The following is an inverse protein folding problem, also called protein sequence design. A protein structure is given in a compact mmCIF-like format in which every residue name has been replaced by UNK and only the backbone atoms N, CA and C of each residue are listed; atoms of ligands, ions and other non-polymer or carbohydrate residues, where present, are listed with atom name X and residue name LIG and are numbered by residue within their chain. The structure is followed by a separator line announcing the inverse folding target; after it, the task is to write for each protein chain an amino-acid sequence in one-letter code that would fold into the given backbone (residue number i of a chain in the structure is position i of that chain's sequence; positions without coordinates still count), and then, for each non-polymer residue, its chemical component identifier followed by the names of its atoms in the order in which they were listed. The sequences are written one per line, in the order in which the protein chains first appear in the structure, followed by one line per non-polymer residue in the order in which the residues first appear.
data_IF_472983040477
#
_entry.id   IF_472983040477
#
_cell.length_a   1.000
_cell.length_b   1.000
_cell.length_c   1.000
_cell.angle_alpha   90.00
_cell.angle_beta   90.00
_cell.angle_gamma   90.00
#
_symmetry.space_group_name_H-M   'P 1'
#
loop_
_entity.id
_entity.type
_entity.pdbx_description
1 polymer ?
#
# COMPACT_ATOMS: atom_id res chain seq x y z
N UNK A 1 -24.78 -46.09 -1.75
CA UNK A 1 -24.17 -44.66 -1.04
C UNK A 1 -23.31 -44.05 -1.64
N UNK A 2 -22.63 -44.22 -3.20
CA UNK A 2 -21.87 -43.61 -4.17
C UNK A 2 -23.14 -42.08 -4.56
N UNK A 3 -24.08 -42.43 -4.93
CA UNK A 3 -25.09 -41.37 -5.42
C UNK A 3 -25.63 -40.94 -4.25
N UNK A 4 -25.44 -40.90 -3.09
CA UNK A 4 -26.05 -39.89 -1.60
C UNK A 4 -24.44 -38.76 -2.06
N UNK A 5 -23.55 -39.61 -1.79
CA UNK A 5 -22.16 -38.59 -2.15
C UNK A 5 -22.19 -37.65 -3.20
N UNK A 6 -22.26 -37.98 -4.49
CA UNK A 6 -22.47 -37.13 -5.25
C UNK A 6 -23.64 -35.53 -4.58
N UNK A 7 -24.76 -36.28 -4.65
CA UNK A 7 -25.96 -35.15 -4.39
C UNK A 7 -25.31 -34.42 -3.51
N UNK A 8 -24.54 -34.69 -2.26
CA UNK A 8 -24.03 -33.88 -1.22
C UNK A 8 -23.41 -32.94 -1.61
N UNK A 9 -21.90 -33.32 -2.79
CA UNK A 9 -21.32 -32.61 -3.02
C UNK A 9 -21.68 -31.63 -4.04
N UNK A 10 -22.49 -31.58 -4.99
CA UNK A 10 -23.55 -30.84 -5.80
C UNK A 10 -24.02 -29.66 -4.72
N UNK A 11 -24.68 -30.18 -4.09
CA UNK A 11 -25.27 -29.18 -3.07
C UNK A 11 -24.39 -28.21 -2.52
N UNK A 12 -23.16 -28.73 -1.97
CA UNK A 12 -21.89 -27.76 -1.39
C UNK A 12 -21.66 -26.67 -2.55
N UNK A 13 -21.34 -27.15 -3.89
CA UNK A 13 -21.05 -26.50 -4.38
C UNK A 13 -22.25 -25.15 -5.08
N UNK A 14 -23.43 -25.04 -4.67
CA UNK A 14 -24.37 -24.59 -4.90
C UNK A 14 -24.64 -23.65 -4.05
N UNK A 15 -23.78 -23.48 -2.67
CA UNK A 15 -23.77 -22.45 -1.54
C UNK A 15 -23.13 -21.72 -1.86
N UNK A 16 -21.76 -21.81 -2.55
CA UNK A 16 -20.47 -20.86 -2.43
C UNK A 16 -20.97 -19.67 -3.58
N UNK A 17 -21.81 -19.93 -4.26
CA UNK A 17 -22.21 -18.56 -4.92
C UNK A 17 -23.05 -17.49 -4.64
N UNK A 18 -23.49 -17.01 -3.40
CA UNK A 18 -23.90 -16.07 -2.86
C UNK A 18 -23.26 -15.14 -1.60
N UNK A 19 -22.10 -14.77 -2.17
CA UNK A 19 -21.16 -13.46 -1.59
C UNK A 19 -21.14 -12.71 -2.46
N UNK A 20 -22.24 -12.06 -2.41
CA UNK A 20 -22.43 -10.47 -3.37
C UNK A 20 -21.20 -9.43 -2.19
N UNK A 21 -20.47 -8.95 -2.64
CA UNK A 21 -19.66 -8.21 -1.66
C UNK A 21 -20.63 -7.06 -2.08
N UNK A 22 -21.00 -6.21 -0.88
CA UNK A 22 -21.38 -4.49 -0.81
C UNK A 22 -20.16 -4.28 -0.63
N UNK A 23 -19.87 -3.08 -1.52
CA UNK A 23 -18.68 -2.13 -1.61
C UNK A 23 -19.25 -1.18 -0.70
N UNK A 24 -18.94 -0.80 0.42
CA UNK A 24 -19.48 0.66 1.36
C UNK A 24 -18.81 1.97 0.87
N UNK A 25 -19.47 2.36 0.09
CA UNK A 25 -19.37 3.50 -0.47
C UNK A 25 -19.52 4.42 0.85
N UNK A 26 -18.04 4.76 1.52
CA UNK A 26 -18.22 6.23 2.64
C UNK A 26 -18.50 7.14 1.50
N UNK A 27 -19.50 8.09 1.39
CA UNK A 27 -19.46 9.20 1.24
C UNK A 27 -19.36 10.49 2.26
N UNK A 28 -18.31 10.99 2.20
CA UNK A 28 -17.98 11.98 3.11
C UNK A 28 -18.98 13.33 2.27
N UNK A 29 -20.42 13.48 2.97
CA UNK A 29 -20.94 14.82 2.70
C UNK A 29 -19.73 16.17 3.14
N UNK A 30 -19.10 16.62 2.73
CA UNK A 30 -18.40 17.84 2.99
C UNK A 30 -18.77 18.26 1.43
N UNK A 31 -19.66 20.16 1.94
CA UNK A 31 -19.63 21.00 1.34
C UNK A 31 -18.13 21.99 1.11
N UNK A 32 -17.83 21.96 0.26
CA UNK A 32 -16.30 22.95 -0.01
C UNK A 32 -15.92 22.31 -1.57
N UNK A 33 -15.91 24.03 -2.58
CA UNK A 33 -15.80 23.81 -4.12
C UNK A 33 -14.55 23.34 -3.99
N UNK A 34 -14.05 22.20 -4.23
CA UNK A 34 -12.84 22.12 -4.98
C UNK A 34 -13.12 20.75 -5.75
N UNK A 35 -12.39 21.29 -6.90
CA UNK A 35 -11.86 20.36 -7.87
C UNK A 35 -11.46 19.16 -7.53
N UNK A 36 -12.09 17.86 -6.43
CA UNK A 36 -11.27 16.56 -6.36
C UNK A 36 -10.93 15.78 -7.75
N UNK A 37 -9.56 16.18 -7.93
CA UNK A 37 -9.30 15.34 -9.28
C UNK A 37 -10.24 13.61 -8.85
N UNK A 38 -10.85 13.07 -10.02
CA UNK A 38 -10.79 11.50 -9.97
C UNK A 38 -9.82 10.90 -10.21
N UNK A 39 -9.13 10.52 -8.64
CA UNK A 39 -7.89 9.14 -8.69
C UNK A 39 -8.46 8.04 -9.68
N UNK A 40 -7.72 7.28 -10.60
CA UNK A 40 -8.21 6.95 -11.51
C UNK A 40 -7.45 5.76 -10.72
N UNK A 41 -8.01 4.39 -10.12
CA UNK A 41 -7.30 3.31 -9.58
C UNK A 41 -7.14 2.26 -10.56
N UNK A 42 -6.32 2.71 -11.54
CA UNK A 42 -5.78 1.92 -12.10
C UNK A 42 -4.12 2.13 -12.49
N UNK A 43 -4.00 1.23 -11.50
CA UNK A 43 -2.27 0.76 -11.31
C UNK A 43 -1.20 1.84 -11.25
N UNK A 44 -1.36 3.05 -11.70
CA UNK A 44 0.43 3.63 -11.55
C UNK A 44 -0.15 4.85 -10.61
N UNK A 45 -0.68 4.76 -9.46
CA UNK A 45 -0.55 6.12 -9.08
C UNK A 45 0.92 6.23 -8.40
N UNK A 46 1.24 7.48 -7.62
CA UNK A 46 2.03 7.52 -6.60
C UNK A 46 2.00 7.29 -5.20
N UNK A 47 2.40 6.61 -4.33
CA UNK A 47 2.43 6.35 -3.21
C UNK A 47 3.76 7.39 -2.21
N UNK A 48 3.10 8.13 -1.25
CA UNK A 48 4.06 8.76 -0.31
C UNK A 48 4.02 7.92 0.90
N UNK A 49 5.46 7.29 1.45
CA UNK A 49 5.12 6.67 2.22
C UNK A 49 5.78 7.47 4.01
N UNK A 50 5.64 8.26 4.91
CA UNK A 50 6.42 8.83 6.02
C UNK A 50 7.16 7.53 6.79
N UNK A 51 7.87 7.10 6.75
CA UNK A 51 8.66 6.15 7.33
C UNK A 51 8.79 6.64 9.01
N UNK A 52 8.55 5.78 10.00
CA UNK A 52 8.91 5.85 11.21
C UNK A 52 10.21 5.68 11.62
N UNK A 53 11.18 6.65 11.95
CA UNK A 53 12.38 6.18 12.54
C UNK A 53 12.65 7.03 13.61
N UNK A 54 11.91 7.45 14.10
CA UNK A 54 12.31 7.80 15.27
C UNK A 54 12.60 9.25 15.39
N UNK A 55 13.73 8.92 15.49
CA UNK A 55 14.50 10.96 15.00
C UNK A 55 15.04 10.77 13.71
N UNK A 56 14.31 12.30 13.06
CA UNK A 56 14.85 12.34 11.83
C UNK A 56 12.83 12.32 10.88
N UNK A 57 13.51 12.47 9.78
CA UNK A 57 12.84 11.70 8.46
C UNK A 57 13.19 10.91 7.80
N UNK A 58 12.38 10.52 7.50
CA UNK A 58 12.49 9.47 6.23
C UNK A 58 10.85 9.37 5.17
N UNK A 59 11.30 9.40 4.00
CA UNK A 59 10.01 9.93 2.97
C UNK A 59 10.57 8.55 1.93
N UNK A 60 9.75 7.52 1.38
CA UNK A 60 9.42 6.50 0.43
C UNK A 60 8.87 7.34 -0.56
N UNK A 61 8.57 7.60 -1.77
CA UNK A 61 7.91 8.23 -3.10
C UNK A 61 8.31 6.69 -3.92
N UNK A 62 7.03 6.16 -4.28
CA UNK A 62 6.86 4.90 -5.30
C UNK A 62 5.96 5.41 -6.47
N UNK A 63 6.32 4.95 -7.49
CA UNK A 63 5.36 5.20 -8.74
C UNK A 63 5.61 4.42 -10.15
N UNK A 64 4.86 3.30 -9.60
CA UNK A 64 4.76 1.77 -10.54
C UNK A 64 5.80 1.47 -9.57
N UNK A 65 7.11 1.11 -10.60
CA UNK A 65 8.35 0.28 -10.15
C UNK A 65 9.48 1.22 -9.92
N UNK A 66 9.14 2.58 -9.86
CA UNK A 66 10.12 3.41 -9.49
C UNK A 66 10.33 3.76 -8.01
N UNK A 67 11.28 3.71 -7.41
CA UNK A 67 11.11 4.98 -6.30
C UNK A 67 12.41 5.24 -5.95
N UNK A 68 11.51 6.38 -4.62
CA UNK A 68 12.56 7.57 -4.12
C UNK A 68 12.76 7.63 -2.97
N UNK A 69 13.69 7.64 -2.47
CA UNK A 69 14.14 8.01 -0.66
C UNK A 69 14.38 9.55 -0.50
N UNK A 70 13.98 9.96 0.65
CA UNK A 70 14.46 11.28 0.99
C UNK A 70 14.27 11.14 2.37
N UNK A 71 15.85 11.53 2.82
CA UNK A 71 16.61 11.22 3.90
C UNK A 71 16.13 9.60 4.80
N UNK A 72 16.87 9.07 5.42
CA UNK A 72 16.62 7.65 6.10
C UNK A 72 17.26 7.82 7.55
N UNK A 73 16.61 8.99 8.19
CA UNK A 73 16.90 9.16 9.83
C UNK A 73 17.80 9.05 10.48
N UNK A 74 18.59 9.22 11.68
CA UNK A 74 19.68 9.06 12.17
C UNK A 74 20.34 7.99 11.80
N UNK A 75 21.89 7.38 11.37
CA UNK A 75 22.47 6.81 11.54
C UNK A 75 22.29 5.49 12.11
N UNK A 76 21.80 5.46 13.34
CA UNK A 76 21.34 4.21 13.94
C UNK A 76 20.46 3.28 13.17
N UNK A 77 19.06 4.22 12.78
CA UNK A 77 18.16 3.76 11.70
C UNK A 77 17.67 2.79 10.19
N UNK A 78 19.47 2.99 9.68
CA UNK A 78 19.07 2.60 8.67
C UNK A 78 18.85 0.81 8.46
N UNK A 79 18.51 0.20 9.30
CA UNK A 79 17.84 -0.93 9.64
C UNK A 79 16.37 -0.94 9.53
N UNK A 80 15.62 -0.04 10.02
CA UNK A 80 14.49 -0.14 10.15
C UNK A 80 13.88 0.80 8.72
N UNK A 81 14.64 1.40 8.25
CA UNK A 81 14.71 1.90 6.93
C UNK A 81 14.82 1.08 5.91
N UNK A 82 15.71 0.10 6.05
CA UNK A 82 15.83 -1.18 5.19
C UNK A 82 14.67 -2.67 5.08
N UNK A 83 14.40 -2.76 6.59
CA UNK A 83 13.25 -3.14 6.59
C UNK A 83 12.13 -3.02 6.51
N UNK A 84 11.50 -1.60 6.31
CA UNK A 84 10.56 -1.05 5.57
C UNK A 84 10.59 -1.07 4.18
N UNK A 85 11.77 -0.80 3.54
CA UNK A 85 11.62 -0.95 1.96
C UNK A 85 11.51 -2.08 1.37
N UNK A 86 11.85 -3.37 2.00
CA UNK A 86 11.68 -4.54 1.80
C UNK A 86 10.42 -4.83 2.17
N UNK A 87 10.16 -5.03 3.11
CA UNK A 87 8.09 -5.03 3.47
C UNK A 87 7.17 -4.64 2.37
N UNK A 88 7.52 -3.46 1.41
CA UNK A 88 7.21 -2.18 0.59
C UNK A 88 7.55 -2.90 -0.96
N UNK A 89 8.55 -4.28 -1.15
CA UNK A 89 9.22 -4.77 -2.45
C UNK A 89 9.67 -3.87 -2.31
N UNK A 90 10.42 -2.55 -2.35
CA UNK A 90 11.51 -1.90 -2.93
C UNK A 90 12.46 -2.58 -3.77
N UNK A 91 13.07 -3.34 -4.01
CA UNK A 91 14.49 -3.83 -4.48
C UNK A 91 15.34 -2.70 -4.70
N UNK A 92 14.89 -1.54 -5.39
CA UNK A 92 15.87 -0.76 -5.53
C UNK A 92 15.57 0.79 -5.62
N UNK A 93 16.00 1.61 -5.04
CA UNK A 93 16.14 3.03 -5.45
C UNK A 93 16.54 3.97 -6.49
N UNK A 94 16.16 4.15 -7.21
CA UNK A 94 16.22 5.16 -8.66
C UNK A 94 17.11 6.29 -8.15
N UNK A 95 16.20 7.33 -7.08
CA UNK A 95 16.70 8.49 -6.31
C UNK A 95 17.02 8.56 -4.72
N UNK A 96 18.00 9.07 -4.92
CA UNK A 96 18.05 9.09 -2.69
C UNK A 96 18.79 10.83 -2.94
N UNK A 97 17.77 11.26 -1.36
CA UNK A 97 18.07 12.40 -1.54
C UNK A 97 18.41 13.01 0.17
N UNK A 98 19.62 13.36 0.15
CA UNK A 98 19.78 14.27 1.53
C UNK A 98 19.34 15.52 1.44
N UNK A 99 18.23 15.98 2.62
CA UNK A 99 18.23 17.05 2.74
C UNK A 99 19.23 18.79 3.04
N UNK A 100 19.65 17.45 4.01
CA UNK A 100 20.88 18.17 5.08
C UNK A 100 21.59 17.13 5.28
N UNK A 101 23.51 17.81 5.64
CA UNK A 101 24.78 17.32 5.86
C UNK A 101 24.64 16.34 7.01
N UNK A 102 23.90 17.00 8.13
CA UNK A 102 23.87 16.25 9.37
C UNK A 102 23.75 15.03 9.57
N UNK A 103 24.61 14.02 10.09
CA UNK A 103 24.73 13.06 10.49
C UNK A 103 24.36 12.72 11.82
N UNK A 104 23.11 13.12 12.40
CA UNK A 104 22.45 13.10 13.76
C UNK A 104 22.31 11.30 13.71
#
# INVERSE_FOLDING_TARGET
MRKIKILLLSLLLAFCMAGCSEGSSVAISGSGDETAGKISQNGSGMEVHFIDVGQGDSTLIKVGDHAMLIDAGDNSEGTAVQSYLDSQNVEKIDYAIGTHPDAD
#
